data_IF_539273623171
#
_entry.id   IF_539273623171
#
_cell.length_a   1.000
_cell.length_b   1.000
_cell.length_c   1.000
_cell.angle_alpha   90.00
_cell.angle_beta   90.00
_cell.angle_gamma   90.00
#
_symmetry.space_group_name_H-M   'P 1'
#
loop_
_entity.id
_entity.type
_entity.pdbx_description
1 polymer ?
#
# COMPACT_ATOMS: atom_id res chain seq x y z
N UNK A 1 -1.01 -4.59 15.19
CA UNK A 1 -0.86 -3.49 14.66
C UNK A 1 0.62 -3.88 13.73
N UNK A 2 0.26 -4.40 12.79
CA UNK A 2 1.69 -4.46 11.44
C UNK A 2 2.15 -2.85 11.03
N UNK A 3 3.61 -2.75 10.92
CA UNK A 3 4.10 -1.23 10.87
C UNK A 3 4.83 -1.42 9.41
N UNK A 4 4.86 -1.22 8.35
CA UNK A 4 5.36 -1.05 7.22
C UNK A 4 5.86 0.34 6.46
N UNK A 5 7.17 0.39 6.71
CA UNK A 5 7.68 1.77 6.44
C UNK A 5 8.65 1.91 4.96
N UNK A 6 8.81 2.74 4.82
CA UNK A 6 9.56 3.62 4.02
C UNK A 6 11.02 2.54 3.66
N UNK A 7 11.41 2.16 2.16
CA UNK A 7 12.82 1.77 1.89
C UNK A 7 12.32 1.40 0.92
N UNK A 8 13.41 1.81 -0.55
CA UNK A 8 13.47 1.25 -1.72
C UNK A 8 13.29 -0.12 -1.57
N UNK A 9 13.27 -1.19 -2.72
CA UNK A 9 12.78 -2.39 -3.38
C UNK A 9 13.20 -3.84 -1.91
N UNK A 10 14.72 -3.75 -2.22
CA UNK A 10 14.67 -4.61 -0.88
C UNK A 10 13.86 -4.85 0.48
N UNK A 11 13.33 -3.18 1.36
CA UNK A 11 12.96 -3.53 2.15
C UNK A 11 11.26 -4.08 2.18
N UNK A 12 10.99 -3.41 0.85
CA UNK A 12 9.88 -4.29 0.40
C UNK A 12 9.79 -5.94 0.43
N UNK A 13 10.76 -6.73 0.08
CA UNK A 13 11.31 -7.72 0.01
C UNK A 13 10.91 -8.51 1.04
N UNK A 14 11.83 -7.72 2.04
CA UNK A 14 11.99 -8.38 3.28
C UNK A 14 10.97 -8.41 4.11
N UNK A 15 10.67 -7.12 4.18
CA UNK A 15 8.90 -6.91 4.72
C UNK A 15 8.26 -8.38 4.41
N UNK A 16 7.59 -8.51 3.08
CA UNK A 16 6.42 -9.61 2.31
C UNK A 16 7.04 -10.57 3.18
N UNK A 17 8.63 -11.18 3.29
CA UNK A 17 8.72 -12.33 3.04
C UNK A 17 8.76 -12.48 4.67
N UNK A 18 9.06 -11.34 5.54
CA UNK A 18 9.30 -12.04 6.79
C UNK A 18 7.62 -12.19 7.18
N UNK A 19 6.54 -11.41 6.32
CA UNK A 19 5.43 -11.50 7.14
C UNK A 19 4.67 -12.81 6.56
N UNK A 20 5.22 -13.53 5.57
CA UNK A 20 4.87 -14.52 4.84
C UNK A 20 5.05 -15.81 5.83
N UNK A 21 6.61 -15.64 6.42
CA UNK A 21 7.67 -16.63 6.77
C UNK A 21 6.79 -16.90 8.46
N UNK A 22 6.49 -15.84 9.26
CA UNK A 22 5.51 -15.69 10.44
C UNK A 22 4.44 -16.87 10.41
N UNK A 23 3.63 -16.64 9.00
CA UNK A 23 2.12 -17.04 8.86
C UNK A 23 2.17 -18.94 8.59
N UNK A 24 2.70 -19.73 9.80
CA UNK A 24 2.92 -21.38 9.63
C UNK A 24 1.99 -22.07 9.14
N UNK A 25 0.89 -21.27 8.39
CA UNK A 25 -0.36 -21.86 7.02
C UNK A 25 -0.24 -21.04 6.20
N UNK A 26 -0.40 -22.13 4.97
CA UNK A 26 -0.39 -21.10 3.51
C UNK A 26 -1.62 -20.70 2.88
N UNK A 27 -2.75 -20.80 3.85
CA UNK A 27 -4.23 -20.32 3.68
C UNK A 27 -4.46 -18.98 4.42
N UNK A 28 -3.33 -19.00 5.87
CA UNK A 28 -3.99 -17.89 6.53
C UNK A 28 -3.41 -16.58 5.61
N UNK A 29 -3.87 -15.10 5.58
CA UNK A 29 -3.61 -14.21 5.33
C UNK A 29 -2.98 -13.01 6.39
N UNK A 30 -2.41 -11.98 6.80
CA UNK A 30 -2.07 -10.85 7.22
C UNK A 30 -3.25 -10.39 7.88
N UNK A 31 -4.67 -9.99 7.20
CA UNK A 31 -5.56 -9.58 7.27
C UNK A 31 -6.56 -10.66 8.62
N UNK A 32 -6.22 -12.15 8.56
CA UNK A 32 -6.66 -12.48 9.60
C UNK A 32 -5.82 -12.44 11.26
N UNK A 33 -4.60 -12.12 11.44
CA UNK A 33 -3.74 -12.23 12.43
C UNK A 33 -3.94 -10.61 13.22
N UNK A 34 -3.84 -9.16 11.99
CA UNK A 34 -4.10 -8.51 12.84
C UNK A 34 -5.18 -7.35 12.52
N UNK A 35 -5.64 -6.41 13.82
CA UNK A 35 -6.62 -6.22 13.80
C UNK A 35 -6.25 -4.37 12.95
N UNK A 36 -5.27 -4.40 12.81
CA UNK A 36 -4.82 -2.75 12.72
C UNK A 36 -3.59 -3.31 11.67
N UNK A 37 -3.46 -2.68 10.09
CA UNK A 37 -2.28 -2.21 9.82
C UNK A 37 -1.80 -1.02 8.85
N UNK A 38 -0.65 -0.92 9.84
CA UNK A 38 -0.44 0.60 9.35
C UNK A 38 0.89 0.53 7.91
N UNK A 39 0.70 1.80 7.55
CA UNK A 39 1.78 1.83 6.09
C UNK A 39 2.00 3.85 5.71
N UNK A 40 3.15 4.02 5.49
CA UNK A 40 3.87 5.15 4.69
C UNK A 40 4.28 4.99 3.78
N UNK A 41 3.53 5.60 2.57
CA UNK A 41 4.54 5.94 1.23
C UNK A 41 3.95 3.96 0.35
N UNK A 42 5.14 3.44 0.29
CA UNK A 42 4.55 2.16 -0.59
C UNK A 42 4.60 1.07 0.43
N UNK A 43 4.88 1.34 1.73
CA UNK A 43 3.97 0.66 2.94
C UNK A 43 2.41 0.85 2.79
N UNK A 44 1.62 2.16 2.61
CA UNK A 44 0.60 2.26 3.06
C UNK A 44 -0.32 1.44 1.72
N UNK A 45 0.72 1.50 0.44
CA UNK A 45 0.32 1.13 -0.75
C UNK A 45 -0.54 -0.91 -0.38
N UNK A 46 0.48 -1.30 0.43
CA UNK A 46 1.08 -2.70 0.75
C UNK A 46 -0.10 -2.98 1.95
N UNK A 47 -0.39 -1.65 2.51
CA UNK A 47 -1.34 -2.11 4.02
C UNK A 47 -3.06 -2.14 3.13
N UNK A 48 -2.92 -1.02 2.16
CA UNK A 48 -4.33 -1.64 1.37
C UNK A 48 -4.53 -2.83 0.23
N UNK A 49 -3.44 -3.21 -0.29
CA UNK A 49 -3.44 -4.44 -0.82
C UNK A 49 -3.86 -5.55 0.29
N UNK A 50 -3.29 -5.53 1.54
CA UNK A 50 -3.55 -6.56 2.36
C UNK A 50 -5.14 -6.49 3.07
N UNK A 51 -5.37 -5.39 2.75
CA UNK A 51 -6.90 -5.34 3.54
C UNK A 51 -7.82 -5.11 3.11
N UNK A 52 -8.02 -5.18 1.40
CA UNK A 52 -9.18 -4.74 0.40
C UNK A 52 -9.35 -6.38 0.49
N UNK A 53 -10.92 -6.72 0.24
CA UNK A 53 -11.55 -7.35 0.15
C UNK A 53 -11.55 -8.08 -1.42
N UNK A 54 -11.42 -9.74 -1.77
CA UNK A 54 -11.40 -9.86 -2.93
C UNK A 54 -12.88 -10.08 -3.12
N UNK A 55 -12.98 -9.39 -4.21
CA UNK A 55 -14.34 -9.41 -5.27
C UNK A 55 -15.33 -10.56 -5.39
N UNK A 56 -14.58 -11.72 -5.43
CA UNK A 56 -15.32 -12.54 -5.23
C UNK A 56 -15.22 -13.28 -3.94
N UNK A 57 -14.51 -13.23 -3.29
CA UNK A 57 -14.22 -14.10 -1.79
C UNK A 57 -14.62 -12.54 -0.70
N UNK A 58 -15.29 -11.99 -0.04
CA UNK A 58 -14.96 -10.79 0.45
C UNK A 58 -14.40 -10.83 2.25
N UNK A 59 -14.31 -12.70 2.64
CA UNK A 59 -13.83 -12.62 3.85
C UNK A 59 -11.81 -12.76 3.44
N UNK A 60 -11.45 -12.64 2.21
CA UNK A 60 -9.93 -12.90 1.66
C UNK A 60 -9.80 -11.41 1.13
N UNK A 61 -8.04 -11.31 1.39
CA UNK A 61 -7.94 -9.96 0.88
C UNK A 61 -7.68 -10.00 -0.99
N UNK A 62 -7.26 -9.01 -1.22
CA UNK A 62 -7.62 -9.10 -2.75
C UNK A 62 -5.98 -9.68 -3.47
N UNK A 63 -4.94 -9.28 -2.33
CA UNK A 63 -3.54 -9.56 -2.66
C UNK A 63 -2.92 -10.70 -1.77
N UNK A 64 -2.20 -11.84 -2.24
CA UNK A 64 -1.84 -12.55 -1.28
C UNK A 64 0.27 -12.07 -1.06
N UNK A 65 0.75 -11.73 0.13
CA UNK A 65 2.10 -11.14 0.00
C UNK A 65 3.00 -11.77 -1.22
N UNK A 66 2.79 -12.76 -1.51
CA UNK A 66 3.47 -13.42 -2.86
C UNK A 66 3.59 -12.42 -4.39
N UNK A 67 1.83 -12.27 -4.20
CA UNK A 67 1.22 -11.15 -5.36
C UNK A 67 1.51 -10.12 -5.68
N UNK A 68 1.70 -9.27 -3.89
CA UNK A 68 2.36 -8.02 -3.57
C UNK A 68 3.85 -8.10 -4.43
N UNK A 69 4.97 -8.87 -3.94
CA UNK A 69 5.81 -9.00 -4.50
C UNK A 69 6.07 -8.91 -5.85
N UNK A 70 5.42 -9.56 -6.63
CA UNK A 70 5.30 -9.94 -8.21
C UNK A 70 4.70 -8.61 -8.67
N UNK A 71 3.96 -8.10 -7.63
CA UNK A 71 3.33 -6.72 -8.15
C UNK A 71 4.22 -5.33 -8.31
N UNK A 72 5.15 -5.56 -7.78
CA UNK A 72 6.18 -4.49 -7.23
C UNK A 72 7.17 -5.21 -8.33
N UNK A 73 7.62 -6.10 -8.38
CA UNK A 73 8.79 -6.88 -9.39
C UNK A 73 8.32 -6.18 -10.77
N UNK A 74 7.23 -6.60 -11.11
CA UNK A 74 6.69 -6.25 -12.66
C UNK A 74 6.51 -5.04 -13.34
N UNK A 75 5.44 -4.08 -12.08
CA UNK A 75 4.99 -2.65 -12.19
C UNK A 75 6.64 -1.55 -11.71
N UNK A 76 7.02 -2.17 -11.05
CA UNK A 76 8.31 -1.11 -10.44
C UNK A 76 9.28 -0.59 -11.63
N UNK A 77 9.92 -1.34 -12.81
CA UNK A 77 10.44 -0.17 -13.82
C UNK A 77 9.36 0.78 -14.46
N UNK A 78 8.29 -0.15 -14.37
CA UNK A 78 7.23 1.24 -15.05
C UNK A 78 6.71 2.25 -14.56
N UNK A 79 6.74 2.33 -13.02
CA UNK A 79 6.39 3.27 -12.03
C UNK A 79 7.52 4.14 -11.99
N UNK A 80 8.85 3.37 -11.96
CA UNK A 80 10.10 4.50 -11.83
C UNK A 80 10.53 4.56 -13.34
N UNK A 81 10.00 4.56 -14.43
CA UNK A 81 10.63 4.43 -15.45
C UNK A 81 10.55 6.30 -15.53
N UNK A 82 12.00 6.92 -15.92
CA UNK A 82 12.56 7.86 -15.96
C UNK A 82 12.66 8.45 -17.27
N UNK A 83 11.31 8.84 -18.15
CA UNK A 83 11.72 9.20 -19.46
C UNK A 83 12.52 10.21 -19.89
N UNK A 84 12.92 11.15 -19.09
CA UNK A 84 13.61 12.42 -19.35
C UNK A 84 14.72 12.65 -18.11
N UNK A 85 16.12 13.31 -18.65
CA UNK A 85 17.09 13.59 -17.61
C UNK A 85 16.51 14.15 -16.50
N UNK A 86 16.82 14.07 -15.24
CA UNK A 86 15.94 14.84 -14.01
C UNK A 86 17.45 15.14 -13.12
N UNK A 87 17.18 16.44 -12.62
CA UNK A 87 18.11 16.61 -12.08
C UNK A 87 17.44 17.22 -10.85
N UNK A 88 17.34 17.76 -9.24
CA UNK A 88 17.09 17.50 -8.60
C UNK A 88 17.38 19.77 -8.39
N UNK A 89 18.17 19.88 -8.36
CA UNK A 89 18.82 21.53 -9.14
C UNK A 89 18.47 22.09 -10.39
N UNK A 90 18.18 21.39 -11.23
CA UNK A 90 17.72 21.90 -12.79
C UNK A 90 16.42 21.43 -13.03
N UNK A 91 15.81 20.83 -12.84
CA UNK A 91 14.61 20.15 -13.19
C UNK A 91 13.66 20.59 -12.65
N UNK A 92 12.59 21.05 -12.96
CA UNK A 92 10.97 21.72 -12.29
C UNK A 92 10.26 20.50 -12.14
N UNK A 93 9.68 20.14 -11.26
CA UNK A 93 8.89 18.96 -10.49
C UNK A 93 9.53 17.87 -10.57
N UNK A 94 8.71 17.02 -10.22
CA UNK A 94 9.33 15.46 -9.82
C UNK A 94 9.84 14.64 -10.64
N UNK A 95 10.72 13.62 -10.29
CA UNK A 95 11.22 12.99 -11.02
C UNK A 95 10.52 11.99 -12.23
N UNK A 96 9.37 11.64 -10.91
CA UNK A 96 8.14 11.25 -11.82
C UNK A 96 6.95 11.34 -11.63
N UNK A 97 6.06 11.56 -13.12
CA UNK A 97 5.21 12.05 -13.12
C UNK A 97 3.61 11.28 -12.11
N UNK A 98 3.96 10.24 -12.16
CA UNK A 98 2.97 9.63 -10.77
C UNK A 98 1.68 8.68 -11.90
N UNK A 99 1.77 8.71 -13.55
CA UNK A 99 0.50 8.28 -14.10
C UNK A 99 0.68 7.00 -13.95
N UNK A 100 1.39 6.20 -14.10
CA UNK A 100 1.60 4.70 -14.32
C UNK A 100 1.20 4.34 -12.85
N UNK A 101 1.84 4.67 -11.44
CA UNK A 101 1.45 4.09 -9.99
C UNK A 101 0.00 4.68 -10.18
N UNK A 102 -0.87 5.86 -10.50
CA UNK A 102 -2.40 5.99 -10.80
C UNK A 102 -3.09 5.33 -11.23
N UNK A 103 -2.69 5.03 -12.48
CA UNK A 103 -3.06 3.55 -13.18
C UNK A 103 -3.11 2.39 -12.75
N UNK A 104 -1.77 1.99 -12.07
CA UNK A 104 -2.32 0.68 -10.85
C UNK A 104 -2.95 0.32 -10.32
N UNK A 105 -2.81 1.41 -9.61
CA UNK A 105 -3.60 1.68 -8.09
C UNK A 105 -5.50 1.39 -8.47
N UNK A 106 -5.46 2.35 -9.31
CA UNK A 106 -6.91 2.12 -9.80
C UNK A 106 -7.34 0.77 -10.54
N UNK A 107 -6.89 0.48 -11.14
CA UNK A 107 -6.62 -1.09 -11.80
C UNK A 107 -6.55 -2.02 -10.26
N UNK A 108 -5.88 -1.44 -9.39
CA UNK A 108 -6.08 -2.77 -8.27
C UNK A 108 -7.38 -2.59 -7.03
N UNK A 109 -7.55 -1.60 -6.42
CA UNK A 109 -8.22 -1.12 -5.95
C UNK A 109 -9.66 -0.79 -6.52
N UNK A 110 -9.92 -0.42 -7.85
CA UNK A 110 -11.26 0.10 -8.49
C UNK A 110 -12.13 0.73 -7.75
N UNK A 111 -13.14 1.03 -7.31
CA UNK A 111 -14.10 2.02 -6.40
C UNK A 111 -14.13 1.22 -5.12
N UNK A 112 -12.82 0.77 -4.58
CA UNK A 112 -12.98 0.30 -3.36
C UNK A 112 -13.02 1.49 -2.53
N UNK A 113 -13.55 1.75 -0.87
CA UNK A 113 -13.05 3.07 -0.08
C UNK A 113 -12.77 2.12 0.64
N UNK A 114 -12.06 3.23 2.00
CA UNK A 114 -11.83 2.66 3.12
C UNK A 114 -12.43 1.79 4.08
N UNK A 115 -13.91 2.29 4.24
CA UNK A 115 -14.95 1.49 4.99
C UNK A 115 -14.63 -0.05 4.73
N UNK A 116 -14.44 -0.30 3.96
CA UNK A 116 -14.68 -1.40 2.82
C UNK A 116 -13.30 -2.27 3.64
N UNK A 117 -12.54 -1.80 4.01
CA UNK A 117 -11.23 -2.83 4.08
C UNK A 117 -11.94 -3.70 5.43
N UNK A 118 -11.32 -5.01 5.14
CA UNK A 118 -11.13 -6.38 6.09
C UNK A 118 -10.43 -5.76 7.63
N UNK A 119 -9.70 -5.00 7.41
CA UNK A 119 -9.18 -4.87 9.06
C UNK A 119 -8.73 -3.11 9.24
N UNK A 120 -8.64 -2.28 10.31
CA UNK A 120 -8.76 -1.49 10.23
C UNK A 120 -6.79 -1.01 9.57
N UNK A 121 -7.22 0.19 8.58
CA UNK A 121 -5.74 0.37 7.78
C UNK A 121 -5.44 1.78 8.44
N UNK A 122 -4.20 2.47 8.70
CA UNK A 122 -3.62 3.65 8.92
C UNK A 122 -2.52 3.66 8.03
N UNK A 123 -3.16 4.90 7.10
CA UNK A 123 -2.08 5.54 6.02
C UNK A 123 -1.96 6.94 6.13
N UNK A 124 -0.37 7.24 7.15
CA UNK A 124 -0.47 8.82 7.35
C UNK A 124 0.17 10.04 5.73
N UNK A 125 -0.81 10.76 5.47
CA UNK A 125 -0.15 11.48 4.59
C UNK A 125 -0.05 13.23 4.86
N UNK A 126 0.86 13.99 4.37
CA UNK A 126 0.53 15.53 4.64
C UNK A 126 -0.29 16.26 3.58
N UNK A 127 -1.23 17.19 4.13
CA UNK A 127 -1.55 18.02 3.29
C UNK A 127 -1.25 19.26 2.99
N UNK A 128 -0.73 19.91 2.04
CA UNK A 128 0.30 20.81 1.23
C UNK A 128 -0.91 21.85 1.71
N UNK A 129 -2.09 22.02 1.36
CA UNK A 129 -2.63 23.25 1.54
C UNK A 129 -3.08 23.48 2.84
N UNK A 130 -3.14 22.89 3.39
CA UNK A 130 -3.53 22.80 4.80
C UNK A 130 -2.71 23.00 5.81
N UNK A 131 -1.08 22.64 5.42
CA UNK A 131 -0.05 22.63 6.29
C UNK A 131 -0.08 21.57 7.62
N UNK A 132 -0.88 20.68 7.37
CA UNK A 132 -1.03 19.74 8.58
C UNK A 132 -0.95 18.19 8.06
N UNK A 133 -0.88 17.21 8.90
CA UNK A 133 -0.35 15.82 8.75
C UNK A 133 -2.25 15.25 8.85
N UNK A 134 -2.41 14.46 7.97
CA UNK A 134 -4.03 13.87 7.58
C UNK A 134 -3.65 12.29 7.57
N UNK A 135 -4.56 12.06 8.08
CA UNK A 135 -4.48 10.60 8.08
C UNK A 135 -5.56 9.67 8.18
N UNK A 136 -5.60 8.69 6.75
CA UNK A 136 -6.44 8.04 5.98
C UNK A 136 -6.71 7.21 7.49
N UNK A 137 -7.54 6.42 7.30
CA UNK A 137 -8.40 5.32 8.50
C UNK A 137 -9.48 4.86 8.05
N UNK A 138 -9.63 3.66 8.44
CA UNK A 138 -10.70 2.69 8.09
C UNK A 138 -11.63 2.94 9.90
N UNK A 139 -10.66 3.41 10.57
CA UNK A 139 -11.16 3.58 12.30
C UNK A 139 -12.45 4.68 12.28
N UNK A 140 -13.89 4.19 12.90
CA UNK A 140 -14.62 4.45 13.00
C UNK A 140 -14.61 5.61 14.49
N UNK A 141 -14.55 6.87 14.51
CA UNK A 141 -14.80 7.30 15.41
C UNK A 141 -16.04 7.29 16.63
N UNK A 142 -16.67 6.44 17.63
CA UNK A 142 -18.11 6.79 17.86
C UNK A 142 -17.96 7.83 18.60
N UNK A 143 -18.54 8.95 18.04
CA UNK A 143 -18.62 10.24 19.10
C UNK A 143 -20.19 9.72 19.54
N UNK A 144 -20.07 10.18 20.71
CA UNK A 144 -20.73 10.07 22.21
C UNK A 144 -21.39 11.39 22.42
#
# INVERSE_FOLDING_TARGET
>A
MVVVSKGLYLQLFYNILRLNFSLKDEKARISDYFDVIAGSSTGGIIASMLATPHPYHKTRPLFTAPQILNFYKHLGPSIFNQTRPWSMLFTQGPKYDGKELRYFLRLAFNQTRLSQTLTNVVIPTYDLKLSHPTIFSSFQVLIY
#
